data_IF_290442060509
#
_entry.id   IF_290442060509
#
_cell.length_a   1.000
_cell.length_b   1.000
_cell.length_c   1.000
_cell.angle_alpha   90.00
_cell.angle_beta   90.00
_cell.angle_gamma   90.00
#
_symmetry.space_group_name_H-M   'P 1'
#
loop_
_entity.id
_entity.type
_entity.pdbx_description
1 polymer ?
#
# COMPACT_ATOMS: atom_id res chain seq x y z
N UNK A 1 15.71 -11.04 0.80
CA UNK A 1 15.60 -10.48 -0.74
C UNK A 1 15.61 -8.91 -0.60
N UNK A 2 16.51 -8.06 -0.96
CA UNK A 2 16.36 -6.90 -1.18
C UNK A 2 15.31 -6.15 -1.65
N UNK A 3 14.65 -6.71 -3.11
CA UNK A 3 13.50 -6.20 -3.73
C UNK A 3 12.22 -6.03 -3.08
N UNK A 4 11.99 -7.24 -1.74
CA UNK A 4 10.45 -6.98 -1.12
C UNK A 4 10.79 -5.85 -0.24
N UNK A 5 11.56 -5.35 0.20
CA UNK A 5 12.04 -3.98 1.38
C UNK A 5 11.98 -2.64 0.23
N UNK A 6 12.53 -2.96 -0.80
CA UNK A 6 12.16 -1.80 -2.10
C UNK A 6 10.51 -1.56 -2.33
N UNK A 7 10.38 -2.14 -2.63
CA UNK A 7 8.45 -2.10 -3.12
C UNK A 7 8.17 -1.34 -1.84
N UNK A 8 8.22 -1.96 -0.34
CA UNK A 8 7.27 -2.02 0.78
C UNK A 8 7.70 -0.56 0.82
N UNK A 9 9.23 0.08 1.01
CA UNK A 9 9.18 1.67 1.09
C UNK A 9 8.86 1.89 0.11
N UNK A 10 8.52 1.59 -1.19
CA UNK A 10 8.14 2.64 -2.29
C UNK A 10 6.56 2.24 -2.21
N UNK A 11 6.04 1.94 -1.61
CA UNK A 11 4.43 1.86 -1.23
C UNK A 11 4.60 3.18 -0.04
N UNK A 12 5.11 2.87 0.91
CA UNK A 12 5.20 3.91 1.91
C UNK A 12 5.46 5.37 1.45
N UNK A 13 6.11 5.24 0.92
CA UNK A 13 6.50 6.71 0.07
C UNK A 13 5.21 7.34 -0.93
N UNK A 14 4.73 6.52 -1.35
CA UNK A 14 3.30 6.73 -2.11
C UNK A 14 2.26 7.14 -1.59
N UNK A 15 1.70 6.50 -0.42
CA UNK A 15 1.15 6.53 1.06
C UNK A 15 1.35 8.21 1.32
N UNK A 16 2.33 8.64 1.70
CA UNK A 16 3.00 10.09 1.97
C UNK A 16 2.03 11.23 0.60
N UNK A 17 2.84 10.83 -0.27
CA UNK A 17 2.98 11.56 -1.89
C UNK A 17 0.65 11.36 -1.85
N UNK A 18 0.57 10.22 -1.96
CA UNK A 18 -1.14 10.45 -1.57
C UNK A 18 -1.72 11.40 -1.04
N UNK A 19 -1.19 11.81 0.73
CA UNK A 19 -1.28 12.24 1.55
C UNK A 19 -1.79 13.87 0.93
N UNK A 20 0.20 14.59 0.57
CA UNK A 20 -0.31 15.94 0.41
C UNK A 20 -0.93 16.17 -0.63
N UNK A 21 -0.84 15.31 -1.94
CA UNK A 21 -1.58 15.39 -3.32
C UNK A 21 -2.98 15.71 -2.84
N UNK A 22 -3.26 15.12 -2.12
CA UNK A 22 -5.18 15.50 -1.51
C UNK A 22 -5.07 16.54 -0.69
N UNK A 23 -4.69 16.50 0.51
CA UNK A 23 -4.63 17.79 1.19
C UNK A 23 -4.09 19.44 0.50
N UNK A 24 -2.56 19.28 0.22
CA UNK A 24 -2.47 20.65 -0.84
C UNK A 24 -3.32 21.18 -1.32
N UNK A 25 -4.46 20.57 -2.72
CA UNK A 25 -5.29 21.42 -2.65
C UNK A 25 -6.56 21.98 -1.54
N UNK A 26 -7.13 20.97 -1.10
CA UNK A 26 -7.34 21.20 0.11
C UNK A 26 -7.23 22.59 0.92
N UNK A 27 -5.89 22.75 1.72
CA UNK A 27 -5.58 23.95 1.99
C UNK A 27 -5.14 25.41 1.52
N UNK A 28 -5.01 25.06 -0.26
CA UNK A 28 -5.19 26.19 -1.09
C UNK A 28 -6.76 26.67 -1.34
N UNK A 29 -7.92 26.19 -1.06
CA UNK A 29 -9.34 26.14 -1.31
C UNK A 29 -9.53 26.14 -2.34
N UNK A 30 -9.01 24.76 -3.13
CA UNK A 30 -9.50 23.93 -4.17
C UNK A 30 -10.90 22.59 -4.21
N UNK A 31 -11.34 23.28 -2.69
CA UNK A 31 -12.38 21.60 -2.76
C UNK A 31 -13.71 22.85 -2.63
N UNK A 32 -14.00 23.98 -2.36
CA UNK A 32 -14.85 25.21 -2.23
C UNK A 32 -16.12 24.73 -3.16
N UNK A 33 -16.06 23.47 -4.10
CA UNK A 33 -17.13 23.11 -5.35
C UNK A 33 -17.96 21.87 -4.25
N UNK A 34 -17.71 21.66 -3.18
CA UNK A 34 -17.83 20.45 -2.77
C UNK A 34 -18.80 21.01 -1.21
N UNK A 35 -19.84 20.03 -1.39
CA UNK A 35 -20.89 20.23 0.17
C UNK A 35 -20.10 19.97 1.63
N UNK A 36 -19.96 20.48 2.45
CA UNK A 36 -19.17 19.99 3.54
C UNK A 36 -19.00 18.71 3.96
N UNK A 37 -19.95 18.11 3.61
CA UNK A 37 -19.92 16.34 4.16
C UNK A 37 -19.16 15.76 3.20
N UNK A 38 -19.28 15.81 1.52
CA UNK A 38 -18.60 15.10 0.54
C UNK A 38 -16.69 15.38 0.74
N UNK A 39 -16.69 17.27 1.63
CA UNK A 39 -15.48 17.52 1.36
C UNK A 39 -14.42 16.38 2.95
N UNK A 40 -15.19 16.16 3.57
CA UNK A 40 -15.07 15.79 4.97
C UNK A 40 -14.86 14.06 4.92
N UNK A 41 -15.76 13.45 3.67
CA UNK A 41 -15.24 12.08 3.94
C UNK A 41 -14.25 12.25 2.35
N UNK A 42 -14.39 12.84 1.53
CA UNK A 42 -13.10 12.71 0.85
C UNK A 42 -12.09 12.75 1.99
N UNK A 43 -11.35 13.29 2.70
CA UNK A 43 -10.30 14.09 3.64
C UNK A 43 -10.22 12.98 4.29
N UNK A 44 -11.30 11.62 5.10
CA UNK A 44 -10.93 10.77 5.27
C UNK A 44 -10.06 9.86 4.77
N UNK A 45 -11.21 9.53 3.36
CA UNK A 45 -10.75 8.63 2.86
C UNK A 45 -9.58 8.58 2.40
N UNK A 46 -9.09 9.97 2.06
CA UNK A 46 -7.45 9.64 1.38
C UNK A 46 -6.76 9.77 2.78
N UNK A 47 -7.14 10.19 3.80
CA UNK A 47 -5.86 9.90 5.58
C UNK A 47 -6.34 8.45 4.97
N UNK A 48 -6.76 7.06 5.20
CA UNK A 48 -6.94 6.39 5.19
C UNK A 48 -6.39 5.36 4.49
N UNK A 49 -6.56 5.76 2.81
CA UNK A 49 -5.78 5.23 2.39
C UNK A 49 -4.15 5.61 2.51
N UNK A 50 -3.80 6.52 2.40
CA UNK A 50 -2.49 6.99 2.76
C UNK A 50 -2.16 6.49 3.63
N UNK A 51 -2.42 6.87 4.64
CA UNK A 51 -2.51 5.67 5.52
C UNK A 51 -1.67 4.28 6.03
N UNK A 52 -3.10 3.95 5.10
CA UNK A 52 -2.93 2.16 4.85
C UNK A 52 -1.37 2.16 3.93
N UNK A 53 -1.33 2.57 2.83
CA UNK A 53 -0.06 2.42 2.16
C UNK A 53 1.01 2.65 3.06
N UNK A 54 1.20 3.47 4.10
CA UNK A 54 2.46 3.87 5.10
C UNK A 54 3.29 2.39 5.56
N UNK A 55 1.83 2.59 6.53
CA UNK A 55 1.80 1.38 7.72
C UNK A 55 1.73 0.37 7.15
N UNK A 56 1.41 -0.53 5.89
CA UNK A 56 1.66 -1.54 5.74
C UNK A 56 3.13 -1.99 4.54
N UNK A 57 3.22 -0.59 3.91
CA UNK A 57 4.35 -0.90 3.60
C UNK A 57 5.84 -0.88 4.67
N UNK A 58 5.63 -0.09 5.68
CA UNK A 58 6.78 -0.06 7.12
C UNK A 58 6.62 -1.50 7.36
N UNK A 59 5.42 -2.12 7.73
CA UNK A 59 4.83 -3.65 8.30
C UNK A 59 5.68 -4.73 7.38
N UNK A 60 5.62 -4.46 6.00
CA UNK A 60 5.94 -5.16 5.13
C UNK A 60 7.65 -5.03 5.43
N UNK A 61 7.95 -3.81 5.22
CA UNK A 61 9.59 -4.06 4.83
C UNK A 61 10.54 -4.42 6.51
N UNK A 62 9.79 -4.25 7.26
CA UNK A 62 10.25 -4.81 8.97
C UNK A 62 10.00 -6.21 9.25
N UNK A 63 8.61 -6.46 9.00
CA UNK A 63 8.46 -8.27 9.27
C UNK A 63 8.88 -9.37 8.38
N UNK A 64 9.09 -9.20 7.01
CA UNK A 64 9.20 -9.86 5.63
C UNK A 64 10.21 -11.07 6.65
N UNK A 65 11.64 -10.48 6.90
CA UNK A 65 12.63 -11.62 7.94
C UNK A 65 12.11 -12.08 9.09
N UNK A 66 11.42 -11.43 9.91
CA UNK A 66 10.70 -12.02 11.16
C UNK A 66 9.71 -13.21 10.52
N UNK A 67 9.16 -13.27 10.22
CA UNK A 67 8.17 -14.13 9.06
C UNK A 67 8.72 -15.32 9.19
N UNK A 68 10.39 -15.59 9.16
CA UNK A 68 10.97 -17.12 8.86
C UNK A 68 11.22 -17.66 9.91
N UNK A 69 11.99 -17.10 10.92
CA UNK A 69 11.97 -16.99 12.46
C UNK A 69 10.95 -17.22 13.36
N UNK A 70 9.46 -16.72 12.70
CA UNK A 70 8.40 -16.88 13.66
C UNK A 70 7.05 -17.46 13.06
N UNK A 71 6.87 -18.88 12.73
CA UNK A 71 6.00 -19.39 12.00
C UNK A 71 4.27 -18.67 12.10
N UNK A 72 3.90 -17.59 13.36
CA UNK A 72 2.88 -17.68 13.42
C UNK A 72 2.61 -15.80 13.15
N UNK A 73 3.85 -15.60 12.37
CA UNK A 73 3.44 -14.03 11.82
C UNK A 73 3.16 -14.28 10.85
N UNK A 74 3.24 -15.59 9.80
CA UNK A 74 2.78 -15.99 8.65
C UNK A 74 1.40 -15.38 8.10
N UNK A 75 0.29 -15.71 9.12
CA UNK A 75 -1.07 -15.03 9.32
C UNK A 75 -1.23 -13.58 8.74
N UNK A 76 -1.05 -12.94 10.02
CA UNK A 76 -0.69 -11.45 10.39
C UNK A 76 -0.29 -10.76 8.76
N UNK A 77 0.88 -11.20 8.38
CA UNK A 77 1.95 -10.80 7.27
C UNK A 77 0.98 -10.82 6.02
N UNK A 78 0.40 -11.87 5.50
CA UNK A 78 -0.47 -12.50 4.65
C UNK A 78 -0.98 -11.01 4.66
N UNK A 79 -2.34 -11.39 5.50
CA UNK A 79 -3.55 -10.15 5.92
C UNK A 79 -2.95 -8.89 5.42
N UNK A 80 -1.72 -8.84 5.35
CA UNK A 80 -1.51 -6.90 5.08
C UNK A 80 -0.98 -6.89 3.86
N UNK A 81 -0.53 -8.24 2.91
CA UNK A 81 -1.05 -7.89 1.27
C UNK A 81 -2.33 -8.38 1.23
N UNK A 82 -2.98 -8.95 1.68
CA UNK A 82 -4.88 -8.74 1.42
C UNK A 82 -5.19 -7.49 1.46
N UNK A 83 -5.01 -6.96 2.44
CA UNK A 83 -5.34 -5.42 2.58
C UNK A 83 -4.52 -4.47 1.12
N UNK A 84 -3.58 -4.42 1.28
CA UNK A 84 -2.97 -3.81 0.02
C UNK A 84 -3.63 -4.55 -1.31
N UNK A 85 -4.09 -5.14 -1.55
CA UNK A 85 -4.41 -5.92 -2.94
C UNK A 85 -6.06 -5.37 -2.89
N UNK A 86 -6.59 -4.99 -2.01
CA UNK A 86 -7.99 -4.60 -2.11
C UNK A 86 -8.07 -2.87 -2.20
N UNK A 87 -6.91 -2.46 -1.95
CA UNK A 87 -6.99 -0.86 -1.75
C UNK A 87 -6.40 -0.44 -3.49
N UNK A 88 -5.40 -1.56 -3.77
CA UNK A 88 -5.12 -1.41 -4.82
C UNK A 88 -6.00 -1.55 -6.05
N UNK A 89 -6.21 -2.66 -5.92
CA UNK A 89 -7.54 -2.37 -7.36
C UNK A 89 -8.98 -1.75 -6.71
N UNK A 90 -9.10 -1.25 -5.79
CA UNK A 90 -10.31 -0.01 -5.60
C UNK A 90 -9.96 1.10 -6.06
N UNK A 91 -8.25 1.32 -6.22
CA UNK A 91 -7.74 2.53 -6.51
C UNK A 91 -8.22 2.39 -8.33
N UNK A 92 -7.65 1.50 -8.61
CA UNK A 92 -7.85 1.40 -10.69
C UNK A 92 -9.22 1.29 -10.77
N UNK A 93 -10.18 0.41 -9.59
CA UNK A 93 -11.70 0.72 -10.33
C UNK A 93 -12.39 1.69 -10.01
N UNK A 94 -12.04 2.59 -9.13
CA UNK A 94 -12.71 3.94 -8.63
C UNK A 94 -12.39 5.29 -9.70
N UNK A 95 -11.02 4.57 -10.01
CA UNK A 95 -10.07 6.07 -10.22
C UNK A 95 -8.96 5.81 -11.44
N UNK A 96 -9.86 5.08 -12.41
CA UNK A 96 -9.02 4.53 -13.88
C UNK A 96 -8.03 5.23 -14.98
N UNK A 97 -8.93 6.39 -14.77
CA UNK A 97 -7.50 7.78 -15.89
C UNK A 97 -6.65 8.24 -14.59
N UNK A 98 -6.33 7.92 -13.64
CA UNK A 98 -5.48 8.55 -12.29
C UNK A 98 -4.34 7.01 -12.68
N UNK A 99 -2.64 7.79 -12.97
CA UNK A 99 -1.97 7.16 -13.27
C UNK A 99 -1.11 6.85 -12.15
N UNK A 100 -1.08 7.92 -10.42
CA UNK A 100 -0.68 7.45 -9.59
C UNK A 100 -1.59 5.84 -9.17
N UNK A 101 -3.23 5.78 -9.26
CA UNK A 101 -4.02 4.74 -9.24
C UNK A 101 -3.02 3.63 -9.74
N UNK A 102 -2.97 3.43 -10.64
CA UNK A 102 -2.07 2.86 -11.65
C UNK A 102 -0.72 2.58 -11.16
N UNK A 103 0.06 3.40 -10.84
CA UNK A 103 1.34 3.22 -10.12
C UNK A 103 1.86 2.18 -8.78
N UNK A 104 0.48 2.54 -7.72
CA UNK A 104 0.13 1.87 -6.47
C UNK A 104 -0.09 0.43 -7.33
N UNK A 105 -0.61 0.17 -8.01
CA UNK A 105 -1.07 -1.03 -8.36
C UNK A 105 -0.53 -2.20 -8.50
N UNK A 106 0.42 -1.15 -9.51
CA UNK A 106 1.88 -2.21 -10.05
C UNK A 106 2.86 -2.36 -9.09
N UNK A 107 3.15 -1.68 -8.18
CA UNK A 107 3.94 -1.68 -6.84
C UNK A 107 3.71 -2.83 -6.16
N UNK A 108 2.13 -2.95 -5.88
CA UNK A 108 1.24 -4.50 -4.94
C UNK A 108 2.18 -4.99 -6.13
N UNK A 109 1.07 -5.42 -6.88
CA UNK A 109 1.61 -6.43 -8.41
C UNK A 109 3.25 -7.31 -7.90
N UNK A 110 3.93 -6.13 -7.74
CA UNK A 110 5.31 -6.37 -7.79
C UNK A 110 5.69 -7.08 -6.49
N UNK A 111 5.52 -6.30 -5.38
CA UNK A 111 5.44 -6.56 -4.07
C UNK A 111 5.19 -8.40 -4.06
N UNK A 112 3.55 -8.45 -4.04
CA UNK A 112 2.90 -10.06 -4.39
C UNK A 112 3.86 -10.69 -5.64
N UNK A 113 4.22 -10.98 -6.14
CA UNK A 113 5.67 -11.43 -7.32
C UNK A 113 6.53 -11.59 -6.81
N UNK A 114 7.21 -10.46 -5.81
CA UNK A 114 8.02 -10.61 -4.81
C UNK A 114 8.39 -11.66 -3.78
N UNK A 115 7.03 -11.42 -3.30
CA UNK A 115 6.85 -12.06 -2.04
C UNK A 115 6.76 -13.85 -2.43
N UNK A 116 5.96 -14.05 -3.53
CA UNK A 116 5.68 -15.62 -3.98
C UNK A 116 7.20 -15.85 -4.37
N UNK A 117 7.82 -15.84 -5.00
CA UNK A 117 9.59 -16.00 -5.42
C UNK A 117 9.90 -16.12 -4.18
N UNK A 118 9.56 -15.40 -3.00
CA UNK A 118 11.11 -15.78 -2.02
C UNK A 118 10.15 -17.02 -1.19
N UNK A 119 8.73 -17.11 -0.87
CA UNK A 119 8.19 -18.34 -0.54
C UNK A 119 8.77 -19.25 -1.00
N UNK A 120 8.79 -20.06 -2.79
CA UNK A 120 9.42 -20.70 -3.48
C UNK A 120 10.94 -20.96 -2.97
N UNK A 121 11.55 -20.25 -2.76
CA UNK A 121 12.95 -20.43 -2.58
C UNK A 121 13.21 -20.52 -1.08
N UNK A 122 11.98 -20.38 -0.39
CA UNK A 122 12.30 -20.74 1.17
C UNK A 122 12.24 -22.30 1.45
N UNK A 123 10.87 -22.52 0.39
CA UNK A 123 10.73 -24.20 0.58
C UNK A 123 11.91 -24.90 0.06
N UNK A 124 12.69 -24.92 -1.14
CA UNK A 124 13.45 -25.52 -1.66
C UNK A 124 14.42 -25.42 -0.60
N UNK A 125 14.94 -24.48 0.25
CA UNK A 125 16.13 -24.29 1.23
C UNK A 125 15.90 -25.67 1.73
N UNK A 126 14.83 -25.85 2.62
CA UNK A 126 14.49 -26.76 3.84
C UNK A 126 13.68 -27.89 3.50
N UNK A 127 14.04 -28.30 2.08
CA UNK A 127 14.27 -29.78 1.33
C UNK A 127 15.68 -30.20 1.69
#
# INVERSE_FOLDING_TARGET
MKSIRIFAMALATMGVIHIVATFTPLINGGLELLSPAKQQAIIYMSLMCGMLLIVCGLLIAMLHKKVKEHPFLRRPYMLIYGALSVDGIAAVAFMPHNPFAWLVFILICCLAISQKAWEEKTIISNE
#
